data_IF_408284675597
#
_entry.id   IF_408284675597
#
_cell.length_a   1.000
_cell.length_b   1.000
_cell.length_c   1.000
_cell.angle_alpha   90.00
_cell.angle_beta   90.00
_cell.angle_gamma   90.00
#
_symmetry.space_group_name_H-M   'P 1'
#
loop_
_entity.id
_entity.type
_entity.pdbx_description
1 polymer ?
#
# COMPACT_ATOMS: atom_id res chain seq x y z
N UNK A 1 14.33 4.48 10.24
CA UNK A 1 12.94 3.92 8.92
C UNK A 1 12.52 5.19 8.70
N UNK A 2 11.86 5.95 9.71
CA UNK A 2 10.97 6.78 9.56
C UNK A 2 11.89 7.93 7.96
N UNK A 3 13.19 8.18 8.08
CA UNK A 3 13.46 9.36 7.33
C UNK A 3 13.72 8.93 5.97
N UNK A 4 13.98 8.05 5.24
CA UNK A 4 14.30 7.47 4.71
C UNK A 4 12.54 6.81 3.87
N UNK A 5 11.89 6.57 4.65
CA UNK A 5 10.27 6.21 4.58
C UNK A 5 10.46 7.73 3.57
N UNK A 6 10.04 8.61 4.63
CA UNK A 6 9.05 9.51 4.34
C UNK A 6 9.55 10.37 3.66
N UNK A 7 10.95 10.55 2.85
CA UNK A 7 11.41 11.21 1.89
C UNK A 7 10.99 10.69 0.75
N UNK A 8 10.83 9.53 0.28
CA UNK A 8 10.10 8.92 -0.72
C UNK A 8 8.51 9.02 -0.61
N UNK A 9 7.91 8.69 0.57
CA UNK A 9 6.73 8.40 0.67
C UNK A 9 6.00 10.07 0.05
N UNK A 10 6.56 11.03 0.67
CA UNK A 10 6.17 12.91 0.72
C UNK A 10 6.47 13.05 -0.53
N UNK A 11 7.55 13.12 -1.21
CA UNK A 11 7.64 13.26 -2.98
C UNK A 11 6.83 12.68 -3.93
N UNK A 12 6.33 11.17 -3.81
CA UNK A 12 5.05 10.51 -4.29
C UNK A 12 3.93 11.10 -4.28
N UNK A 13 3.83 11.40 -2.84
CA UNK A 13 2.69 11.73 -2.19
C UNK A 13 2.38 13.25 -3.24
N UNK A 14 3.46 14.08 -3.16
CA UNK A 14 3.81 15.65 -4.01
C UNK A 14 3.24 15.14 -5.45
N UNK A 15 3.98 14.71 -6.15
CA UNK A 15 3.37 14.08 -7.33
C UNK A 15 2.54 13.80 -7.65
N UNK A 16 1.51 13.12 -6.57
CA UNK A 16 0.13 12.21 -7.04
C UNK A 16 -1.09 13.50 -7.14
N UNK A 17 -0.82 14.51 -5.25
CA UNK A 17 -1.47 15.19 -5.38
C UNK A 17 -1.04 16.63 -6.31
N UNK A 18 -0.30 16.58 -7.29
CA UNK A 18 -0.32 17.80 -8.21
C UNK A 18 -0.07 17.69 -9.53
N UNK A 19 0.17 16.37 -9.71
CA UNK A 19 0.55 15.78 -11.44
C UNK A 19 -0.30 14.90 -11.88
N UNK A 20 -0.73 13.67 -10.94
CA UNK A 20 -1.56 12.38 -11.55
C UNK A 20 -3.11 12.46 -11.48
N UNK A 21 -2.83 12.67 -9.65
CA UNK A 21 -4.41 12.57 -9.46
C UNK A 21 -4.84 13.59 -8.47
N UNK A 22 -4.81 15.04 -9.00
CA UNK A 22 -5.42 15.90 -8.44
C UNK A 22 -6.65 15.97 -7.87
N UNK A 23 -7.97 15.49 -8.39
CA UNK A 23 -9.45 15.70 -7.73
C UNK A 23 -9.30 14.95 -6.91
N UNK A 24 -8.85 13.20 -6.99
CA UNK A 24 -9.12 12.91 -5.85
C UNK A 24 -8.56 12.93 -4.59
N UNK A 25 -7.01 13.23 -4.78
CA UNK A 25 -6.63 13.68 -3.59
C UNK A 25 -7.00 15.01 -2.65
N UNK A 26 -7.18 15.99 -3.84
CA UNK A 26 -8.15 17.25 -3.35
C UNK A 26 -9.80 16.64 -2.61
N UNK A 27 -10.26 16.09 -3.08
CA UNK A 27 -11.08 15.37 -2.28
C UNK A 27 -11.40 14.66 -1.38
N UNK A 28 -10.52 13.84 -0.96
CA UNK A 28 -9.73 13.24 0.06
C UNK A 28 -9.87 13.87 1.11
N UNK A 29 -8.53 15.03 0.86
CA UNK A 29 -7.92 15.91 1.92
C UNK A 29 -9.10 16.76 2.08
N UNK A 30 -9.95 17.49 1.24
CA UNK A 30 -10.44 18.83 1.49
C UNK A 30 -12.29 18.44 1.90
N UNK A 31 -12.69 17.05 1.57
CA UNK A 31 -14.01 16.84 2.19
C UNK A 31 -14.21 15.46 3.06
N UNK A 32 -12.87 14.29 3.18
CA UNK A 32 -13.50 13.11 3.86
C UNK A 32 -12.46 13.28 5.21
N UNK A 33 -11.40 14.85 4.74
CA UNK A 33 -10.57 14.74 6.10
C UNK A 33 -10.98 16.36 5.98
N UNK A 34 -12.21 17.52 5.91
CA UNK A 34 -12.49 18.28 6.18
C UNK A 34 -12.28 18.96 7.47
N UNK A 35 -12.80 18.04 8.76
CA UNK A 35 -12.29 18.72 9.89
C UNK A 35 -11.01 18.17 10.45
N UNK A 36 -10.04 17.35 9.77
CA UNK A 36 -9.00 16.85 10.04
C UNK A 36 -7.99 18.41 10.05
N UNK A 37 -7.68 18.98 11.08
CA UNK A 37 -6.65 20.07 10.67
C UNK A 37 -5.11 19.61 10.72
N UNK A 38 -4.85 18.13 11.31
CA UNK A 38 -3.18 17.94 10.86
C UNK A 38 -3.46 17.48 9.64
N UNK A 39 -4.35 16.66 8.58
CA UNK A 39 -4.83 16.46 7.41
C UNK A 39 -4.53 17.81 6.57
N UNK A 40 -5.35 18.69 6.99
CA UNK A 40 -5.62 20.07 6.15
C UNK A 40 -4.13 20.70 5.92
N UNK A 41 -3.49 20.80 7.13
CA UNK A 41 -1.91 21.25 7.20
C UNK A 41 -1.09 20.34 6.33
N UNK A 42 -1.36 19.06 6.27
CA UNK A 42 -0.19 18.57 5.42
C UNK A 42 -0.35 18.54 3.85
N UNK A 43 -1.45 18.70 3.70
CA UNK A 43 -2.24 18.91 2.00
C UNK A 43 -1.95 20.23 1.82
N UNK A 44 -1.54 21.29 2.51
CA UNK A 44 -1.12 22.78 2.43
C UNK A 44 0.35 22.81 2.14
N UNK A 45 0.92 21.70 2.77
CA UNK A 45 2.37 21.18 3.19
C UNK A 45 2.87 21.03 1.66
N UNK A 46 2.07 19.50 1.15
CA UNK A 46 2.36 19.16 -0.17
C UNK A 46 1.72 20.22 -1.65
N UNK A 47 0.77 21.06 -1.38
CA UNK A 47 0.76 21.94 -2.00
C UNK A 47 1.92 23.19 -2.56
N UNK A 48 2.10 23.72 -1.71
CA UNK A 48 3.15 24.60 -1.37
C UNK A 48 4.36 24.37 -1.70
N UNK A 49 4.63 22.99 -1.18
CA UNK A 49 5.64 22.26 -1.69
C UNK A 49 6.12 22.35 -3.06
N UNK A 50 5.27 21.96 -3.92
CA UNK A 50 4.84 21.78 -5.60
C UNK A 50 5.05 23.44 -6.14
N UNK A 51 4.58 24.12 -5.61
CA UNK A 51 4.61 25.58 -5.72
C UNK A 51 5.77 26.07 -5.53
N UNK A 52 6.71 26.07 -4.33
CA UNK A 52 7.55 26.39 -4.42
C UNK A 52 9.50 25.53 -5.83
N UNK A 53 8.65 23.95 -5.94
CA UNK A 53 9.65 23.84 -6.66
C UNK A 53 9.25 24.79 -8.09
N UNK A 54 11.01 24.95 -8.77
CA UNK A 54 11.22 25.51 -9.92
C UNK A 54 10.67 24.35 -11.52
N UNK A 55 10.87 25.43 -12.40
CA UNK A 55 10.46 24.29 -13.22
C UNK A 55 11.75 23.02 -13.52
N UNK A 56 12.46 22.97 -13.14
CA UNK A 56 13.66 22.14 -13.46
C UNK A 56 13.08 20.96 -11.70
N UNK A 57 12.83 21.30 -10.51
CA UNK A 57 11.91 20.35 -9.77
C UNK A 57 11.13 19.47 -10.11
N UNK A 58 10.25 19.95 -10.94
CA UNK A 58 9.09 19.68 -11.19
C UNK A 58 9.28 18.64 -12.62
N UNK A 59 9.89 19.06 -13.37
CA UNK A 59 10.80 18.37 -14.73
C UNK A 59 11.21 16.88 -13.83
N UNK A 60 12.15 17.23 -12.96
CA UNK A 60 12.61 16.08 -12.17
C UNK A 60 11.68 15.37 -11.09
N UNK A 61 10.76 16.03 -10.79
CA UNK A 61 9.63 15.09 -10.08
C UNK A 61 8.48 14.12 -11.04
N UNK A 62 8.69 14.42 -12.20
CA UNK A 62 7.71 13.55 -12.87
C UNK A 62 8.75 12.35 -13.85
N UNK A 63 9.92 13.30 -14.26
CA UNK A 63 10.79 12.40 -14.70
C UNK A 63 10.81 11.14 -13.50
N UNK A 64 11.17 11.50 -12.49
CA UNK A 64 11.47 10.24 -11.46
C UNK A 64 10.41 8.99 -11.07
N UNK A 65 9.26 10.03 -11.12
CA UNK A 65 7.90 9.30 -10.16
C UNK A 65 7.26 8.59 -11.93
N UNK A 66 7.32 8.81 -13.03
CA UNK A 66 7.01 8.48 -14.53
C UNK A 66 6.74 6.83 -14.33
N UNK A 67 7.60 6.41 -13.81
CA UNK A 67 7.29 4.72 -14.02
C UNK A 67 7.85 4.15 -12.25
N UNK A 68 8.28 4.74 -11.76
CA UNK A 68 7.99 4.33 -10.15
C UNK A 68 7.56 4.93 -9.23
N UNK A 69 7.15 4.16 -8.04
CA UNK A 69 6.31 5.21 -7.01
C UNK A 69 7.52 4.95 -6.06
N UNK A 70 6.51 5.84 -4.56
CA UNK A 70 7.62 5.37 -2.95
C UNK A 70 7.83 3.79 -2.87
N UNK A 71 7.11 3.39 -2.91
CA UNK A 71 7.83 1.30 -2.85
C UNK A 71 9.00 1.08 -3.31
N UNK A 72 9.33 1.46 -4.46
CA UNK A 72 9.98 0.86 -5.54
C UNK A 72 11.63 1.77 -5.03
N UNK A 73 11.78 3.04 -4.31
CA UNK A 73 12.39 4.00 -3.79
C UNK A 73 12.99 3.52 -2.66
N UNK A 74 11.62 2.75 -1.92
CA UNK A 74 12.06 2.39 -0.48
C UNK A 74 12.63 1.62 -0.22
N UNK A 75 12.29 0.39 -1.24
CA UNK A 75 12.41 -0.66 -0.92
C UNK A 75 14.05 -1.20 -1.03
N UNK A 76 14.98 -0.36 -2.18
CA UNK A 76 16.09 -0.28 -2.75
C UNK A 76 16.89 0.53 -1.04
N UNK A 77 16.66 1.09 -0.07
CA UNK A 77 16.67 1.45 1.24
C UNK A 77 16.53 0.70 2.27
N UNK A 78 15.60 -0.37 2.09
CA UNK A 78 15.30 -1.00 3.90
C UNK A 78 16.82 -2.03 4.44
N UNK A 79 17.91 -1.84 3.66
CA UNK A 79 18.86 -2.62 4.04
C UNK A 79 19.54 -1.53 4.85
N UNK A 80 19.45 0.02 4.79
CA UNK A 80 19.83 0.78 5.21
C UNK A 80 19.62 1.46 6.85
N UNK A 81 20.56 1.42 7.68
CA UNK A 81 20.24 1.72 8.94
C UNK A 81 19.24 2.49 9.71
N UNK A 82 18.44 2.76 10.36
CA UNK A 82 17.07 3.74 10.76
C UNK A 82 17.82 4.75 10.69
N UNK A 83 18.59 5.65 11.19
CA UNK A 83 19.19 6.53 11.56
C UNK A 83 19.89 6.95 10.61
N UNK A 84 20.04 6.55 9.15
CA UNK A 84 20.53 6.85 7.44
C UNK A 84 20.28 8.51 7.37
N UNK A 85 21.31 9.42 7.04
CA UNK A 85 20.77 10.74 7.05
C UNK A 85 20.60 10.87 5.14
N UNK A 86 19.88 11.71 5.28
CA UNK A 86 19.54 11.90 3.42
C UNK A 86 21.30 11.95 2.32
N UNK A 87 22.05 12.71 3.39
CA UNK A 87 23.25 12.50 2.55
C UNK A 87 23.87 11.24 2.57
N UNK A 88 23.90 10.20 3.34
CA UNK A 88 23.60 8.95 3.56
C UNK A 88 23.49 7.99 2.32
N UNK A 89 21.53 8.23 2.16
CA UNK A 89 20.81 7.88 1.53
C UNK A 89 21.27 8.09 -0.21
N UNK A 90 21.46 9.37 -0.47
CA UNK A 90 22.34 10.02 -2.01
C UNK A 90 23.67 9.48 -2.00
N UNK A 91 24.65 9.14 -1.21
CA UNK A 91 25.87 8.25 -1.65
C UNK A 91 25.63 6.97 -1.56
N UNK A 92 24.58 6.03 -1.11
CA UNK A 92 24.15 4.69 -1.26
C UNK A 92 23.54 4.77 -2.92
N UNK A 93 22.64 6.07 -3.20
CA UNK A 93 22.38 5.87 -4.29
C UNK A 93 23.01 5.89 -5.66
N UNK A 94 24.11 6.75 -5.39
CA UNK A 94 24.95 6.88 -6.03
C UNK A 94 25.90 5.40 -6.64
N UNK A 95 26.25 4.59 -5.13
CA UNK A 95 27.01 3.87 -5.66
C UNK A 95 26.59 2.27 -5.86
N UNK A 96 25.03 2.37 -6.19
CA UNK A 96 24.38 1.01 -6.60
C UNK A 96 24.71 1.24 -7.90
N UNK A 97 24.92 -0.34 -8.66
CA UNK A 97 24.66 -0.74 -9.88
C UNK A 97 23.90 -0.07 -10.52
N UNK A 98 23.67 -0.17 -11.60
CA UNK A 98 22.70 0.49 -13.02
C UNK A 98 21.70 -0.18 -12.61
N UNK A 99 22.04 -1.71 -13.28
CA UNK A 99 21.18 -2.97 -13.31
C UNK A 99 20.10 -3.02 -12.03
N UNK A 100 20.97 -2.59 -10.51
CA UNK A 100 20.09 -2.83 -9.24
C UNK A 100 18.81 -1.61 -9.54
N UNK A 101 19.45 -0.25 -10.12
CA UNK A 101 18.46 0.74 -9.78
C UNK A 101 16.98 0.28 -10.94
N UNK A 102 17.55 0.18 -12.45
CA UNK A 102 16.45 -0.72 -13.13
C UNK A 102 15.86 -1.80 -12.73
N UNK A 103 16.20 -2.42 -12.12
CA UNK A 103 14.99 -3.62 -11.31
C UNK A 103 14.35 -3.00 -10.68
N UNK A 104 14.37 -1.72 -9.64
CA UNK A 104 14.13 -1.37 -8.89
C UNK A 104 12.88 -0.42 -9.79
N UNK A 105 13.39 0.83 -10.12
CA UNK A 105 13.16 2.00 -10.58
C UNK A 105 12.25 1.78 -12.41
N UNK A 106 12.49 0.47 -13.11
CA UNK A 106 12.16 1.08 -14.44
C UNK A 106 13.77 1.53 -15.00
N UNK A 107 13.37 1.58 -16.67
CA UNK A 107 14.36 2.14 -17.80
C UNK A 107 14.58 3.32 -17.82
N UNK A 108 14.08 4.18 -16.78
CA UNK A 108 14.60 5.81 -16.74
C UNK A 108 15.91 5.73 -16.19
N UNK A 109 15.88 4.50 -14.88
CA UNK A 109 17.04 4.24 -14.35
C UNK A 109 18.42 3.94 -14.88
N UNK A 110 18.27 3.76 -16.25
CA UNK A 110 19.80 3.41 -17.25
C UNK A 110 20.11 4.24 -18.04
N UNK A 111 19.12 5.99 -17.71
CA UNK A 111 19.31 6.51 -18.63
C UNK A 111 20.65 7.41 -17.84
N UNK A 112 21.95 7.60 -19.04
CA UNK A 112 22.83 8.45 -18.60
C UNK A 112 22.73 9.57 -18.15
N UNK A 113 23.31 10.10 -16.52
CA UNK A 113 22.91 11.01 -15.47
C UNK A 113 21.89 10.81 -14.46
N UNK A 114 20.94 9.78 -14.66
CA UNK A 114 20.21 9.38 -14.00
C UNK A 114 20.53 9.40 -12.51
N UNK A 115 21.63 9.06 -11.89
CA UNK A 115 22.16 8.56 -10.48
C UNK A 115 22.62 10.90 -10.07
N UNK A 116 23.05 11.96 -10.58
CA UNK A 116 23.70 12.50 -10.40
C UNK A 116 22.78 13.68 -10.19
N UNK A 117 21.53 13.57 -11.30
CA UNK A 117 20.15 14.06 -11.49
C UNK A 117 19.89 13.84 -10.22
N UNK A 118 19.18 12.80 -9.68
CA UNK A 118 18.63 12.41 -8.79
C UNK A 118 19.07 12.76 -7.24
N UNK A 119 20.56 12.73 -7.28
CA UNK A 119 21.17 13.26 -6.23
C UNK A 119 21.01 14.87 -5.68
N UNK A 120 21.00 15.24 -6.82
CA UNK A 120 20.71 16.89 -7.37
C UNK A 120 19.64 17.01 -6.67
N UNK A 121 18.59 16.74 -7.01
CA UNK A 121 17.04 16.94 -6.66
C UNK A 121 16.82 16.55 -5.29
N UNK A 122 17.13 15.16 -4.68
CA UNK A 122 17.12 15.20 -3.42
C UNK A 122 17.87 16.04 -2.29
N UNK A 123 18.58 16.78 -2.62
CA UNK A 123 19.28 17.64 -1.99
C UNK A 123 18.93 18.52 -2.15
N UNK A 124 18.34 19.26 -3.07
CA UNK A 124 17.20 20.38 -3.08
C UNK A 124 16.00 20.63 -2.51
N UNK A 125 15.05 19.43 -2.63
CA UNK A 125 14.01 19.05 -2.16
C UNK A 125 14.37 18.87 -0.55
N UNK A 126 15.55 17.91 -0.24
CA UNK A 126 15.88 17.42 1.40
C UNK A 126 16.06 19.50 2.11
N UNK A 127 16.72 20.23 1.54
CA UNK A 127 17.11 21.16 2.15
C UNK A 127 16.26 22.54 1.90
N UNK A 128 15.39 22.74 1.23
CA UNK A 128 14.29 23.29 0.77
C UNK A 128 13.09 23.26 1.46
N UNK A 129 12.77 22.11 1.21
CA UNK A 129 11.40 22.04 1.80
C UNK A 129 11.18 20.87 3.39
N UNK A 130 11.86 19.56 3.01
CA UNK A 130 11.60 18.64 3.84
C UNK A 130 12.43 18.49 5.07
N UNK A 131 13.29 18.64 5.21
CA UNK A 131 14.12 18.80 6.88
C UNK A 131 13.29 19.49 7.76
N UNK A 132 12.51 20.68 7.80
CA UNK A 132 11.85 21.43 8.78
C UNK A 132 10.56 20.70 9.04
N UNK A 133 9.48 20.39 7.44
CA UNK A 133 8.70 19.75 7.90
C UNK A 133 9.00 18.16 8.69
N UNK A 134 9.44 17.05 8.36
CA UNK A 134 10.38 15.90 8.98
C UNK A 134 10.45 16.30 10.08
N UNK A 135 10.84 17.42 10.79
CA UNK A 135 11.29 17.85 11.90
C UNK A 135 9.92 17.87 12.80
N UNK A 136 9.05 18.22 12.56
CA UNK A 136 8.07 18.51 13.10
C UNK A 136 7.17 16.72 13.29
N UNK A 137 7.32 16.30 12.64
CA UNK A 137 6.33 15.36 12.24
C UNK A 137 6.81 13.58 12.96
N UNK A 138 8.36 13.54 13.25
CA UNK A 138 8.93 12.66 13.69
C UNK A 138 8.68 11.74 15.29
N UNK A 139 8.82 12.93 16.15
CA UNK A 139 8.99 12.60 17.34
C UNK A 139 7.23 12.04 17.26
N UNK A 140 6.00 12.56 17.13
CA UNK A 140 4.71 12.09 17.24
C UNK A 140 4.18 10.90 16.52
N UNK A 141 4.87 10.96 15.13
CA UNK A 141 4.85 9.35 14.26
C UNK A 141 5.03 8.34 15.29
N UNK A 142 7.09 8.56 15.71
CA UNK A 142 7.43 7.23 16.47
C UNK A 142 6.95 7.00 18.15
N UNK A 143 6.26 8.14 18.28
CA UNK A 143 5.80 7.87 19.75
C UNK A 143 4.42 6.99 19.68
N UNK A 144 3.38 7.48 18.20
CA UNK A 144 2.19 6.28 17.75
C UNK A 144 2.60 5.34 17.71
N UNK A 145 3.66 5.17 16.86
CA UNK A 145 4.12 3.76 16.43
C UNK A 145 4.27 3.01 17.24
N UNK A 146 4.66 3.42 18.39
CA UNK A 146 5.76 2.49 19.61
C UNK A 146 4.21 2.16 20.35
N UNK A 147 3.80 2.90 20.10
CA UNK A 147 2.06 2.74 21.34
C UNK A 147 1.48 1.27 20.37
N UNK A 148 1.15 1.71 19.11
CA UNK A 148 0.70 0.66 18.02
C UNK A 148 1.76 -0.67 17.81
N UNK A 149 2.32 -0.67 17.90
CA UNK A 149 3.88 -1.83 18.19
C UNK A 149 3.36 -2.69 19.55
N UNK A 150 3.44 -1.57 20.48
CA UNK A 150 2.77 -2.19 21.87
C UNK A 150 1.96 -2.76 21.87
N UNK A 151 0.86 -2.81 21.36
CA UNK A 151 -0.49 -3.07 21.39
C UNK A 151 -1.10 -4.19 20.75
N UNK A 152 -0.13 -4.40 19.22
CA UNK A 152 0.45 -6.14 18.68
C UNK A 152 1.04 -6.76 19.30
N UNK A 153 0.09 -7.40 20.64
CA UNK A 153 0.63 -8.82 21.47
C UNK A 153 0.15 -9.76 20.92
N UNK A 154 0.13 -10.31 20.01
CA UNK A 154 0.22 -11.30 19.18
C UNK A 154 1.28 -11.52 17.54
N UNK A 155 1.41 -12.79 17.24
CA UNK A 155 2.00 -12.88 16.22
C UNK A 155 0.68 -12.81 15.01
N UNK A 156 1.30 -11.22 14.30
CA UNK A 156 -0.23 -11.64 13.04
C UNK A 156 -0.29 -12.38 11.97
N UNK A 157 1.05 -12.91 11.60
CA UNK A 157 1.36 -14.08 10.63
C UNK A 157 1.00 -15.46 10.70
N UNK A 158 0.99 -15.67 12.30
CA UNK A 158 0.50 -17.11 12.62
C UNK A 158 -0.77 -16.90 12.66
N UNK A 159 -1.63 -15.90 13.51
CA UNK A 159 -2.82 -15.38 13.17
C UNK A 159 -3.34 -16.14 11.64
N UNK A 160 -2.68 -15.35 10.76
CA UNK A 160 -3.18 -15.17 9.34
C UNK A 160 -2.96 -16.79 8.49
N UNK A 161 -2.31 -17.15 8.99
CA UNK A 161 -1.77 -18.28 8.25
C UNK A 161 -2.88 -19.53 8.98
N UNK A 162 -2.84 -19.44 10.03
CA UNK A 162 -4.49 -19.96 10.90
C UNK A 162 -5.89 -19.97 10.29
N UNK A 163 -6.08 -18.79 10.42
CA UNK A 163 -7.69 -18.33 9.88
C UNK A 163 -7.52 -18.38 8.23
N UNK A 164 -6.62 -18.67 7.38
CA UNK A 164 -6.51 -18.77 5.90
C UNK A 164 -6.11 -20.31 5.56
N UNK A 165 -5.83 -21.01 6.52
CA UNK A 165 -5.19 -22.72 6.15
C UNK A 165 -4.29 -22.51 4.91
N UNK A 166 -3.16 -21.06 5.24
CA UNK A 166 -2.16 -21.52 4.04
C UNK A 166 -1.02 -20.96 4.70
N UNK A 167 0.30 -21.14 4.82
CA UNK A 167 1.67 -21.43 4.90
C UNK A 167 2.46 -20.13 4.22
N UNK A 168 2.61 -18.84 4.62
CA UNK A 168 3.16 -18.36 3.57
C UNK A 168 5.19 -18.70 3.20
N UNK A 169 5.34 -18.87 1.96
CA UNK A 169 6.68 -19.87 1.30
C UNK A 169 7.49 -18.81 2.00
N UNK A 170 8.89 -19.25 1.85
CA UNK A 170 10.15 -18.54 2.04
C UNK A 170 10.49 -18.29 3.12
N UNK A 171 11.32 -17.41 3.39
CA UNK A 171 11.79 -16.86 4.67
C UNK A 171 10.86 -15.86 5.56
N UNK A 172 9.88 -16.28 5.66
CA UNK A 172 8.72 -15.81 6.32
C UNK A 172 9.23 -14.97 7.65
N UNK A 173 8.73 -13.62 7.49
CA UNK A 173 8.40 -12.75 8.37
C UNK A 173 7.94 -13.06 9.71
N UNK A 174 8.50 -13.10 10.82
CA UNK A 174 8.56 -13.99 11.64
C UNK A 174 7.53 -13.06 12.50
N UNK A 175 8.02 -11.56 12.45
CA UNK A 175 7.38 -10.54 13.14
C UNK A 175 7.07 -9.06 12.06
N UNK A 176 5.86 -8.90 12.52
CA UNK A 176 5.22 -7.31 11.96
C UNK A 176 5.46 -6.15 12.75
N UNK A 177 5.90 -5.00 11.90
CA UNK A 177 6.08 -3.65 12.59
C UNK A 177 5.78 -2.64 11.81
N UNK A 178 5.24 -1.96 12.56
CA UNK A 178 4.56 -0.66 12.06
C UNK A 178 5.09 0.26 12.37
N UNK A 179 4.95 1.22 11.14
CA UNK A 179 5.13 2.78 11.36
C UNK A 179 3.93 3.36 10.27
N UNK A 180 4.15 4.93 11.02
CA UNK A 180 3.38 5.90 11.02
C UNK A 180 4.43 7.13 9.60
N UNK A 181 3.09 7.12 8.36
CA UNK A 181 4.10 8.10 7.33
C UNK A 181 3.07 9.70 7.64
N UNK A 182 3.73 10.07 7.03
CA UNK A 182 2.73 11.53 7.03
C UNK A 182 1.42 11.41 6.05
N UNK A 183 1.46 10.98 5.32
CA UNK A 183 0.21 10.86 4.33
C UNK A 183 -1.03 10.22 5.08
N UNK A 184 -1.90 10.78 4.91
CA UNK A 184 -3.65 10.85 5.51
C UNK A 184 -3.78 9.41 4.11
N UNK A 185 -3.18 9.15 3.40
CA UNK A 185 -4.11 8.07 2.38
C UNK A 185 -2.69 7.50 1.80
N UNK A 186 -3.49 6.04 1.55
CA UNK A 186 -2.20 5.14 1.10
C UNK A 186 -1.83 4.01 1.91
N UNK A 187 -1.54 2.96 1.99
CA UNK A 187 -0.29 2.42 2.80
C UNK A 187 0.53 1.42 1.92
N UNK A 188 1.57 0.70 2.42
CA UNK A 188 2.47 0.26 1.90
C UNK A 188 3.10 -0.78 2.72
N UNK A 189 3.49 -2.21 1.98
CA UNK A 189 4.04 -3.43 2.86
C UNK A 189 5.20 -3.60 2.27
N UNK A 190 6.34 -3.88 2.99
CA UNK A 190 7.26 -4.82 2.76
C UNK A 190 8.12 -5.48 3.40
N UNK A 191 8.59 -6.68 3.02
CA UNK A 191 9.40 -7.74 3.30
C UNK A 191 11.14 -7.54 3.34
N UNK A 192 11.22 -7.93 4.54
CA UNK A 192 12.69 -7.40 5.17
C UNK A 192 12.93 -8.66 6.00
N UNK A 193 14.10 -9.50 5.72
CA UNK A 193 14.51 -10.49 6.42
C UNK A 193 13.39 -11.32 7.36
N UNK A 194 13.18 -11.20 8.37
CA UNK A 194 12.47 -11.93 9.49
C UNK A 194 11.16 -10.47 9.97
N UNK A 195 11.00 -9.60 9.12
CA UNK A 195 10.19 -8.50 9.53
C UNK A 195 9.64 -8.37 7.83
N UNK A 196 7.82 -8.06 8.34
CA UNK A 196 7.00 -7.76 7.73
C UNK A 196 6.62 -6.03 8.12
N UNK A 197 6.60 -5.12 7.84
CA UNK A 197 7.17 -3.59 7.96
C UNK A 197 5.42 -3.28 6.86
N UNK A 198 4.44 -2.56 8.03
CA UNK A 198 3.93 -2.40 7.52
C UNK A 198 3.90 -0.41 7.54
N UNK A 199 3.28 0.39 6.58
CA UNK A 199 3.39 1.84 6.54
C UNK A 199 1.91 2.08 7.08
N UNK A 200 1.77 3.12 7.77
CA UNK A 200 0.55 3.23 8.49
C UNK A 200 0.03 4.75 8.03
N UNK A 201 -1.20 5.00 7.22
CA UNK A 201 -1.66 6.17 7.31
C UNK A 201 -1.10 7.51 9.44
N UNK A 202 -1.64 8.70 8.70
CA UNK A 202 -0.74 9.53 9.65
C UNK A 202 -1.76 9.38 11.19
N UNK A 203 -2.99 9.21 10.73
CA UNK A 203 -4.02 9.62 11.53
C UNK A 203 -4.43 8.09 12.38
N UNK A 204 -3.68 6.65 12.31
CA UNK A 204 -3.79 5.76 12.55
C UNK A 204 -3.55 5.38 13.98
N UNK A 205 -4.85 5.33 14.57
CA UNK A 205 -5.01 5.50 15.99
C UNK A 205 -5.21 4.30 17.15
N UNK A 206 -5.73 3.29 16.60
CA UNK A 206 -6.27 2.04 17.08
C UNK A 206 -5.47 0.85 16.80
N UNK A 207 -6.21 0.02 17.41
CA UNK A 207 -5.57 -1.52 16.87
C UNK A 207 -6.43 -2.21 15.93
N UNK A 208 -7.55 -1.87 15.54
CA UNK A 208 -8.60 -2.05 14.62
C UNK A 208 -7.95 -1.99 13.48
N UNK A 209 -7.64 -0.29 13.02
CA UNK A 209 -7.39 0.26 11.88
C UNK A 209 -5.98 -0.14 11.62
N UNK A 210 -5.01 -0.42 12.42
CA UNK A 210 -3.67 -0.41 12.17
C UNK A 210 -3.50 -2.27 11.84
N UNK A 211 -4.23 -3.18 11.83
CA UNK A 211 -5.01 -4.74 11.81
C UNK A 211 -5.51 -4.53 10.36
N UNK A 212 -6.89 -4.06 10.24
CA UNK A 212 -6.73 -3.66 8.51
C UNK A 212 -5.60 -3.61 7.43
N UNK A 213 -4.64 -2.43 8.32
CA UNK A 213 -3.28 -2.49 6.93
C UNK A 213 -2.75 -3.36 7.08
N UNK A 214 -2.26 -4.45 8.36
CA UNK A 214 -1.69 -5.05 8.13
C UNK A 214 -2.23 -6.36 7.29
N UNK A 215 -3.57 -6.94 8.12
CA UNK A 215 -4.22 -7.94 6.78
C UNK A 215 -4.41 -7.86 5.70
N UNK A 216 -4.53 -6.36 4.85
CA UNK A 216 -4.30 -6.03 3.51
C UNK A 216 -2.95 -5.98 2.50
N UNK A 217 -2.52 -5.87 3.29
CA UNK A 217 -0.68 -5.80 3.13
C UNK A 217 0.19 -6.88 2.37
N UNK A 218 -0.21 -7.68 3.69
CA UNK A 218 0.35 -9.20 4.17
C UNK A 218 -0.37 -9.90 3.03
N UNK A 219 -1.78 -9.61 2.79
CA UNK A 219 -3.09 -10.42 2.19
C UNK A 219 -2.32 -10.36 0.79
N UNK A 220 -1.66 -9.18 0.14
CA UNK A 220 -0.84 -9.22 -1.15
C UNK A 220 0.28 -10.34 -1.86
N UNK A 221 1.04 -10.36 -0.43
CA UNK A 221 2.03 -11.12 0.01
C UNK A 221 1.21 -13.10 -0.03
N UNK A 222 0.00 -13.09 0.71
CA UNK A 222 -0.58 -14.49 0.81
C UNK A 222 -0.88 -14.84 -0.72
N UNK A 223 -1.64 -14.19 -1.23
CA UNK A 223 -2.28 -13.85 -2.35
C UNK A 223 -1.26 -14.08 -3.78
N UNK A 224 -0.24 -13.61 -3.59
CA UNK A 224 0.64 -13.65 -4.64
C UNK A 224 1.28 -15.04 -5.47
N UNK A 225 0.74 -16.33 -4.91
CA UNK A 225 1.39 -17.34 -5.90
C UNK A 225 -0.12 -17.44 -6.14
N UNK A 226 -1.10 -17.50 -5.96
CA UNK A 226 -2.27 -17.76 -6.15
C UNK A 226 -2.93 -17.02 -7.42
N UNK A 227 -2.24 -15.71 -7.09
CA UNK A 227 -3.23 -14.69 -8.16
C UNK A 227 -1.45 -14.59 -9.61
N UNK A 228 -0.43 -15.66 -9.61
CA UNK A 228 0.30 -15.55 -10.43
C UNK A 228 -0.24 -16.47 -11.53
N UNK A 229 -0.85 -17.57 -10.70
CA UNK A 229 -1.27 -18.68 -11.76
C UNK A 229 -1.84 -18.47 -12.89
N UNK A 230 -2.03 -19.73 -14.20
CA UNK A 230 -2.61 -19.42 -15.11
C UNK A 230 -4.15 -18.91 -14.80
N UNK A 231 -4.44 -20.12 -14.52
CA UNK A 231 -5.57 -20.35 -14.09
C UNK A 231 -6.57 -18.84 -13.42
N UNK A 232 -6.30 -18.36 -12.57
CA UNK A 232 -6.77 -17.36 -11.79
C UNK A 232 -6.79 -16.32 -12.67
N UNK A 233 -5.83 -16.52 -14.06
CA UNK A 233 -5.84 -15.05 -14.87
C UNK A 233 -7.20 -14.94 -15.97
N UNK A 234 -7.08 -16.79 -15.89
CA UNK A 234 -8.46 -16.99 -16.93
C UNK A 234 -9.70 -16.48 -16.05
N UNK A 235 -10.01 -16.92 -15.08
CA UNK A 235 -11.05 -16.20 -14.24
C UNK A 235 -11.36 -15.06 -13.87
N UNK A 236 -10.56 -14.40 -14.08
CA UNK A 236 -10.24 -12.64 -14.00
C UNK A 236 -10.88 -12.49 -15.10
N UNK A 237 -10.85 -13.04 -16.03
CA UNK A 237 -11.05 -12.13 -17.53
C UNK A 237 -12.97 -12.89 -17.63
N UNK A 238 -13.15 -13.72 -17.26
CA UNK A 238 -14.51 -14.67 -17.21
C UNK A 238 -15.81 -14.11 -15.80
N UNK A 239 -14.76 -13.59 -14.80
CA UNK A 239 -15.70 -12.66 -13.82
C UNK A 239 -15.94 -11.47 -14.08
N UNK A 240 -15.25 -10.95 -14.93
CA UNK A 240 -14.96 -9.49 -15.68
C UNK A 240 -16.22 -9.31 -16.67
N UNK A 241 -16.90 -10.48 -17.13
CA UNK A 241 -17.91 -10.42 -17.62
C UNK A 241 -19.26 -9.75 -17.19
N UNK A 242 -19.39 -9.42 -15.48
CA UNK A 242 -19.92 -8.73 -15.46
C UNK A 242 -20.38 -7.19 -14.97
N UNK A 243 -21.15 -6.80 -15.95
CA UNK A 243 -21.08 -5.42 -16.33
C UNK A 243 -20.98 -4.21 -14.98
N UNK A 244 -20.76 -4.55 -14.33
CA UNK A 244 -20.96 -3.59 -12.57
C UNK A 244 -19.47 -3.82 -12.02
N UNK A 245 -18.96 -4.97 -12.13
CA UNK A 245 -17.56 -5.35 -11.74
C UNK A 245 -16.79 -4.95 -12.89
N UNK A 246 -16.81 -4.88 -14.19
CA UNK A 246 -15.95 -4.55 -15.60
C UNK A 246 -16.50 -2.77 -15.51
N UNK A 247 -17.21 -2.13 -15.10
CA UNK A 247 -17.01 -0.44 -15.01
C UNK A 247 -16.25 -0.03 -13.41
N UNK A 248 -16.76 -0.83 -12.74
CA UNK A 248 -15.62 -0.81 -11.30
C UNK A 248 -14.23 -0.79 -11.67
N UNK A 249 -14.04 -1.65 -12.63
CA UNK A 249 -12.13 -1.97 -13.31
C UNK A 249 -11.96 -0.63 -14.00
N UNK A 250 -12.65 -0.41 -14.95
CA UNK A 250 -12.20 0.80 -15.84
C UNK A 250 -12.49 1.94 -14.96
N UNK A 251 -13.26 2.28 -14.05
CA UNK A 251 -13.17 3.35 -13.11
C UNK A 251 -11.40 3.48 -12.35
N UNK A 252 -10.86 2.75 -12.29
CA UNK A 252 -9.97 2.45 -11.39
C UNK A 252 -8.37 1.89 -12.38
N UNK A 253 -9.11 2.08 -13.54
CA UNK A 253 -7.88 1.77 -14.75
C UNK A 253 -6.68 2.34 -14.24
N UNK A 254 -6.57 3.76 -14.44
CA UNK A 254 -4.79 4.00 -14.02
C UNK A 254 -4.34 3.47 -12.86
N UNK A 255 -5.08 3.03 -11.93
CA UNK A 255 -4.22 2.37 -10.51
C UNK A 255 -4.12 0.46 -10.66
N UNK A 256 -4.71 0.21 -11.51
CA UNK A 256 -4.93 -1.66 -11.53
C UNK A 256 -5.32 -1.98 -12.81
N UNK A 257 -4.52 -2.72 -13.22
CA UNK A 257 -5.08 -3.55 -14.40
C UNK A 257 -5.86 -4.61 -13.92
N UNK A 258 -6.57 -5.30 -14.86
CA UNK A 258 -7.64 -6.50 -14.81
C UNK A 258 -7.80 -7.17 -13.50
N UNK A 259 -6.39 -8.05 -13.62
CA UNK A 259 -5.92 -8.69 -12.50
C UNK A 259 -5.58 -8.25 -11.12
N UNK A 260 -4.75 -7.12 -11.52
CA UNK A 260 -4.72 -6.35 -9.75
C UNK A 260 -6.05 -5.79 -9.76
N UNK A 261 -7.22 -5.76 -10.36
CA UNK A 261 -8.23 -5.09 -9.74
C UNK A 261 -9.17 -6.31 -8.82
N UNK A 262 -9.00 -7.36 -9.33
CA UNK A 262 -9.73 -8.20 -8.53
C UNK A 262 -8.99 -8.97 -7.76
N UNK A 263 -7.60 -9.08 -7.76
CA UNK A 263 -7.00 -9.35 -6.51
C UNK A 263 -7.29 -8.47 -5.50
N UNK A 264 -6.98 -6.57 -5.47
CA UNK A 264 -7.45 -5.77 -4.55
C UNK A 264 -8.47 -6.17 -3.84
N UNK A 265 -9.55 -6.15 -5.11
CA UNK A 265 -11.30 -6.98 -4.28
C UNK A 265 -10.96 -8.01 -2.97
N UNK A 266 -10.27 -9.41 -3.84
CA UNK A 266 -10.20 -10.70 -2.86
C UNK A 266 -9.05 -10.17 -1.56
N UNK A 267 -8.21 -9.27 -1.63
CA UNK A 267 -7.19 -8.74 -0.35
C UNK A 267 -8.17 -8.49 0.09
N UNK A 268 -9.00 -7.13 0.46
CA UNK A 268 -9.71 -6.47 0.78
C UNK A 268 -10.65 -7.12 1.56
N UNK A 269 -11.32 -8.35 0.89
CA UNK A 269 -12.06 -8.98 1.74
C UNK A 269 -11.83 -10.01 2.57
N UNK A 270 -10.84 -10.32 2.23
CA UNK A 270 -9.83 -11.42 2.83
C UNK A 270 -9.60 -10.72 4.38
N UNK A 271 -8.80 -9.47 3.95
CA UNK A 271 -8.49 -8.05 5.56
C UNK A 271 -9.68 -8.20 6.21
N UNK A 272 -10.91 -7.67 5.78
CA UNK A 272 -11.97 -7.73 6.44
C UNK A 272 -12.67 -8.91 7.38
N UNK A 273 -12.59 -10.55 6.24
CA UNK A 273 -12.58 -11.58 6.83
C UNK A 273 -11.51 -11.73 8.53
N UNK A 274 -10.23 -10.98 8.38
CA UNK A 274 -9.02 -11.52 9.17
C UNK A 274 -9.82 -10.54 10.48
N UNK A 275 -10.18 -9.46 10.26
CA UNK A 275 -10.82 -8.77 11.49
C UNK A 275 -11.43 -9.14 11.99
N UNK A 276 -12.83 -9.54 11.48
CA UNK A 276 -13.64 -10.18 12.28
C UNK A 276 -13.56 -11.63 12.66
N UNK A 277 -12.44 -12.22 12.55
CA UNK A 277 -11.88 -13.43 12.86
C UNK A 277 -11.04 -12.78 14.08
N UNK A 278 -10.71 -12.19 14.28
CA UNK A 278 -10.00 -11.47 14.98
C UNK A 278 -10.83 -10.57 16.31
N UNK A 279 -12.03 -10.59 15.86
CA UNK A 279 -13.39 -9.76 16.98
C UNK A 279 -13.33 -8.52 16.87
N UNK A 280 -13.02 -7.62 16.23
CA UNK A 280 -12.70 -6.15 16.21
C UNK A 280 -13.67 -5.78 15.37
N UNK A 281 -14.64 -6.60 14.44
CA UNK A 281 -15.96 -6.08 13.58
C UNK A 281 -16.77 -6.97 13.89
N UNK A 282 -17.79 -6.85 13.43
CA UNK A 282 -19.58 -7.86 13.60
C UNK A 282 -19.97 -7.84 11.95
N UNK A 283 -20.62 -9.25 12.17
CA UNK A 283 -21.54 -9.17 11.06
C UNK A 283 -22.48 -8.13 10.63
N UNK A 284 -22.90 -7.29 11.59
CA UNK A 284 -23.85 -6.66 11.29
C UNK A 284 -23.05 -5.21 10.66
N UNK A 285 -21.63 -4.95 11.23
CA UNK A 285 -20.72 -4.03 10.49
C UNK A 285 -20.69 -4.08 9.41
N UNK A 286 -20.52 -5.89 8.71
CA UNK A 286 -19.76 -6.21 7.48
C UNK A 286 -20.98 -5.76 6.40
N UNK A 287 -22.40 -6.06 6.79
CA UNK A 287 -23.18 -6.43 6.48
C UNK A 287 -23.74 -4.66 5.36
N UNK A 288 -22.84 -3.47 6.29
CA UNK A 288 -23.03 -2.09 6.27
C UNK A 288 -22.31 -1.74 5.17
N UNK A 289 -21.15 -2.06 5.19
CA UNK A 289 -19.31 -1.32 4.66
C UNK A 289 -19.73 -0.49 3.32
N UNK A 290 -19.21 0.38 3.04
CA UNK A 290 -19.12 0.77 1.69
C UNK A 290 -17.72 0.14 1.31
N UNK A 291 -17.89 -0.95 0.34
CA UNK A 291 -17.36 -2.04 -0.46
C UNK A 291 -17.51 -1.14 -1.88
N UNK A 292 -16.42 -1.08 -2.79
CA UNK A 292 -16.49 -0.37 -4.19
C UNK A 292 -17.11 -1.68 -5.03
N UNK A 293 -17.75 -2.80 -4.91
CA UNK A 293 -18.37 -3.81 -5.63
C UNK A 293 -19.40 -4.78 -5.06
N UNK A 294 -20.46 -4.90 -5.26
CA UNK A 294 -21.38 -6.31 -5.29
C UNK A 294 -20.73 -7.17 -4.87
N UNK A 295 -19.66 -7.66 -5.95
CA UNK A 295 -18.74 -9.06 -6.24
C UNK A 295 -17.66 -8.97 -4.37
N UNK A 296 -17.52 -8.18 -4.10
CA UNK A 296 -16.37 -7.62 -3.01
C UNK A 296 -17.22 -8.19 -1.62
N UNK A 297 -18.50 -7.55 -1.57
CA UNK A 297 -19.18 -7.40 -0.47
C UNK A 297 -19.90 -9.34 -0.34
N UNK A 298 -20.09 -9.89 -1.66
CA UNK A 298 -20.17 -11.27 -1.26
C UNK A 298 -19.20 -12.33 -1.06
N UNK A 299 -18.05 -11.99 -1.34
CA UNK A 299 -16.47 -12.79 -1.32
C UNK A 299 -16.75 -12.57 0.41
N UNK A 300 -16.45 -11.25 0.65
CA UNK A 300 -16.69 -11.24 2.31
C UNK A 300 -17.30 -11.92 3.05
N UNK A 301 -19.16 -11.80 2.76
CA UNK A 301 -20.39 -12.21 3.50
C UNK A 301 -19.77 -14.00 3.42
N UNK A 302 -19.20 -14.58 1.95
CA UNK A 302 -18.95 -15.89 1.74
C UNK A 302 -18.13 -16.34 2.59
N UNK A 303 -16.80 -15.87 2.64
CA UNK A 303 -15.91 -16.18 3.87
C UNK A 303 -16.28 -16.23 5.46
N UNK A 304 -17.36 -15.24 6.02
CA UNK A 304 -17.84 -15.66 7.02
C UNK A 304 -18.55 -16.76 7.19
N UNK A 305 -19.48 -16.77 6.46
CA UNK A 305 -20.76 -18.03 6.27
C UNK A 305 -20.51 -19.18 6.06
N UNK A 306 -19.57 -19.30 5.12
CA UNK A 306 -19.32 -20.52 4.68
C UNK A 306 -17.58 -21.02 4.97
N UNK A 307 -16.82 -20.20 4.74
CA UNK A 307 -15.41 -20.58 4.36
C UNK A 307 -15.19 -21.55 6.26
N UNK A 308 -14.28 -22.31 6.05
CA UNK A 308 -14.20 -22.92 6.97
C UNK A 308 -12.28 -23.24 7.01
N UNK A 309 -11.45 -22.77 8.15
CA UNK A 309 -10.35 -23.15 7.64
C UNK A 309 -9.86 -24.56 8.10
N UNK A 310 -10.58 -25.16 8.98
CA UNK A 310 -10.39 -26.54 9.44
C UNK A 310 -10.41 -27.82 8.18
N UNK A 311 -11.48 -27.42 6.97
CA UNK A 311 -11.50 -27.93 5.88
C UNK A 311 -10.93 -27.35 4.17
N UNK A 312 -10.71 -26.41 4.37
CA UNK A 312 -10.30 -25.79 3.19
C UNK A 312 -9.71 -24.85 3.23
N UNK A 313 -8.81 -24.52 2.43
CA UNK A 313 -7.44 -23.22 2.65
C UNK A 313 -8.45 -22.20 1.41
N UNK A 314 -8.27 -21.16 2.51
CA UNK A 314 -8.48 -19.35 1.48
C UNK A 314 -8.84 -19.77 -0.17
N UNK A 315 -7.52 -20.08 -0.63
CA UNK A 315 -7.51 -19.96 -2.22
C UNK A 315 -8.42 -21.14 -2.77
N UNK A 316 -8.73 -22.48 -2.04
CA UNK A 316 -9.92 -23.24 -2.58
C UNK A 316 -11.21 -22.93 -2.51
N UNK A 317 -11.87 -21.96 -1.33
CA UNK A 317 -12.73 -21.07 -1.11
C UNK A 317 -12.74 -20.00 -2.36
N UNK A 318 -11.96 -19.22 -2.40
CA UNK A 318 -11.55 -17.95 -3.54
C UNK A 318 -11.74 -19.06 -4.59
N UNK A 319 -11.54 -20.04 -4.78
CA UNK A 319 -11.37 -20.73 -6.25
C UNK A 319 -13.45 -21.21 -6.65
N UNK A 320 -13.68 -21.85 -5.40
CA UNK A 320 -15.09 -21.92 -5.80
C UNK A 320 -16.04 -20.74 -5.90
N UNK A 321 -15.76 -19.94 -4.96
CA UNK A 321 -16.29 -18.46 -5.09
C UNK A 321 -16.56 -17.47 -6.65
N UNK A 322 -15.09 -17.76 -7.40
CA UNK A 322 -14.86 -17.50 -8.64
C UNK A 322 -15.59 -18.34 -9.93
N UNK A 323 -15.45 -19.79 -9.01
CA UNK A 323 -16.31 -20.58 -10.14
C UNK A 323 -17.87 -20.57 -10.12
N UNK A 324 -18.69 -19.98 -8.99
CA UNK A 324 -20.11 -19.86 -8.91
C UNK A 324 -20.25 -18.59 -9.24
N UNK A 325 -19.39 -17.62 -9.43
CA UNK A 325 -20.14 -16.29 -9.63
C UNK A 325 -19.31 -16.53 -11.93
N UNK A 326 -19.08 -17.19 -12.32
CA UNK A 326 -18.36 -17.05 -13.62
C UNK A 326 -19.72 -18.28 -14.04
N UNK A 327 -20.32 -19.01 -13.37
CA UNK A 327 -21.45 -20.28 -13.31
C UNK A 327 -22.91 -18.88 -13.45
N UNK A 328 -23.22 -18.07 -12.36
CA UNK A 328 -24.27 -17.32 -12.46
C UNK A 328 -24.27 -16.17 -13.29
N UNK A 329 -22.84 -15.83 -14.00
CA UNK A 329 -23.15 -15.05 -15.54
C UNK A 329 -23.59 -15.70 -16.61
N UNK A 330 -23.37 -16.98 -16.93
CA UNK A 330 -23.28 -17.96 -18.04
C UNK A 330 -25.14 -17.77 -17.64
N UNK A 331 -25.55 -17.83 -17.08
CA UNK A 331 -27.51 -18.37 -16.74
C UNK A 331 -28.34 -17.51 -16.61
N UNK A 332 -27.32 -15.97 -16.99
CA UNK A 332 -28.16 -14.54 -17.01
C UNK A 332 -28.31 -13.96 -18.54
#
# INVERSE_FOLDING_TARGET
MAQKIELFASLTEIYQANVTHYDLWRDVYLNEYEDNQAAQRHYQWLMKTYDGFDARMRDDLNYFFSEANAWHYIDLLLGLEYSTTVSNIITYLLQLTDARLADNLGGIAEESGFKPRLANFLRRYYNSFFAAYFRELYTRSLEQAAKLNASANFNIIEFMERETAIKFAGSTPVKTVFYLTSAFMGSMGFERQDQYICLLQADTSNLASMLATAFHEIGHTLFRTYITSRDFGIKVEQVLEDPELAQAQLEFSDAYGRRAFVEENLVDGCSLYLLYRHGDISMQWLERIPVYTEFEREYIIGLVTEFQPAWETIFQFTNKFLDRKIIQLQWQ
#
